data_IF_056853436811
#
_entry.id   IF_056853436811
#
_cell.length_a   1.000
_cell.length_b   1.000
_cell.length_c   1.000
_cell.angle_alpha   90.00
_cell.angle_beta   90.00
_cell.angle_gamma   90.00
#
_symmetry.space_group_name_H-M   'P 1'
#
loop_
_entity.id
_entity.type
_entity.pdbx_description
1 polymer ?
#
# COMPACT_ATOMS: atom_id res chain seq x y z
N UNK A 1 23.65 9.57 -2.76
CA UNK A 1 23.24 7.62 -2.39
C UNK A 1 22.71 7.47 -1.59
N UNK A 2 21.07 7.55 -0.63
CA UNK A 2 20.84 6.66 0.79
C UNK A 2 19.55 6.90 0.93
N UNK A 3 18.59 7.82 0.73
CA UNK A 3 17.50 7.86 1.57
C UNK A 3 16.59 7.36 0.74
N UNK A 4 16.33 6.93 -0.78
CA UNK A 4 15.88 5.97 -1.41
C UNK A 4 16.12 4.67 -0.89
N UNK A 5 16.86 4.08 -0.40
CA UNK A 5 16.94 3.13 0.49
C UNK A 5 16.71 2.85 1.20
N UNK A 6 16.99 3.07 2.37
CA UNK A 6 16.55 3.59 3.61
C UNK A 6 14.97 3.39 3.41
N UNK A 7 14.51 4.34 2.71
CA UNK A 7 12.60 4.72 2.44
C UNK A 7 12.18 3.31 1.76
N UNK A 8 12.75 2.68 1.01
CA UNK A 8 12.32 0.52 0.60
C UNK A 8 12.34 0.34 1.90
N UNK A 9 13.73 0.23 2.41
CA UNK A 9 13.73 -1.02 4.00
C UNK A 9 12.84 -0.47 4.86
N UNK A 10 12.31 0.48 4.52
CA UNK A 10 11.75 1.20 5.98
C UNK A 10 10.16 0.67 5.33
N UNK A 11 9.69 0.99 4.54
CA UNK A 11 8.67 0.35 3.63
C UNK A 11 8.34 -1.16 3.92
N UNK A 12 9.66 -2.05 3.60
CA UNK A 12 9.38 -3.05 3.54
C UNK A 12 8.97 -3.77 4.65
N UNK A 13 9.85 -3.58 5.94
CA UNK A 13 9.81 -3.61 7.39
C UNK A 13 8.02 -3.25 7.50
N UNK A 14 7.74 -1.74 7.35
CA UNK A 14 6.36 -1.77 7.44
C UNK A 14 4.96 -2.87 7.06
N UNK A 15 5.24 -2.92 5.66
CA UNK A 15 4.61 -4.10 5.08
C UNK A 15 4.59 -5.22 5.87
N UNK A 16 5.67 -5.98 6.30
CA UNK A 16 5.81 -7.07 6.69
C UNK A 16 5.27 -6.83 8.33
N UNK A 17 5.32 -5.90 8.98
CA UNK A 17 4.82 -5.88 10.59
C UNK A 17 3.48 -5.89 9.85
N UNK A 18 2.42 -5.28 9.41
CA UNK A 18 1.29 -5.03 8.94
C UNK A 18 0.80 -7.03 8.99
N UNK A 19 1.41 -7.94 8.94
CA UNK A 19 0.33 -9.19 8.77
C UNK A 19 0.94 -9.70 10.17
N UNK A 20 1.62 -9.31 11.01
CA UNK A 20 2.10 -10.01 12.17
C UNK A 20 0.11 -10.03 12.64
N UNK A 21 -0.36 -8.83 12.92
CA UNK A 21 -1.85 -8.83 13.88
C UNK A 21 -3.08 -10.28 13.13
N UNK A 22 -2.32 -10.47 11.71
CA UNK A 22 -3.39 -11.32 11.10
C UNK A 22 -3.18 -12.81 11.57
N UNK A 23 -1.68 -12.99 11.53
CA UNK A 23 -1.43 -14.39 12.48
C UNK A 23 -1.75 -14.98 13.33
N UNK A 24 -1.40 -13.78 13.99
CA UNK A 24 -1.86 -13.75 15.45
C UNK A 24 -3.54 -14.28 15.55
N UNK A 25 -4.02 -13.16 15.16
CA UNK A 25 -5.91 -13.55 15.41
C UNK A 25 -6.50 -14.66 13.97
N UNK A 26 -5.59 -15.13 13.40
CA UNK A 26 -6.49 -16.40 12.36
C UNK A 26 -6.75 -17.61 12.80
N UNK A 27 -7.50 -18.11 13.28
CA UNK A 27 -7.72 -19.56 13.70
C UNK A 27 -7.87 -20.62 12.37
N UNK A 28 -8.11 -21.90 13.03
CA UNK A 28 -8.95 -22.63 11.98
C UNK A 28 -9.78 -23.02 13.08
N UNK A 29 -11.07 -23.07 12.81
CA UNK A 29 -12.43 -23.40 13.31
C UNK A 29 -13.23 -24.58 12.34
N UNK A 30 -13.31 -25.35 13.34
CA UNK A 30 -14.19 -26.20 12.29
C UNK A 30 -15.73 -25.69 12.50
N UNK A 31 -16.21 -25.87 11.59
CA UNK A 31 -17.82 -25.60 11.19
C UNK A 31 -18.88 -26.23 12.00
N UNK A 32 -19.82 -26.42 13.00
CA UNK A 32 -20.29 -26.99 13.75
C UNK A 32 -21.33 -27.52 12.85
N UNK A 33 -21.69 -27.27 11.61
CA UNK A 33 -23.08 -27.16 10.76
C UNK A 33 -22.30 -28.10 9.35
N UNK A 34 -21.09 -27.81 8.96
CA UNK A 34 -20.61 -28.34 7.77
C UNK A 34 -19.46 -29.33 8.22
N UNK A 35 -18.67 -29.21 9.17
CA UNK A 35 -17.82 -30.08 9.65
C UNK A 35 -16.60 -29.87 8.88
N UNK A 36 -16.40 -28.55 7.87
CA UNK A 36 -15.13 -28.69 7.39
C UNK A 36 -14.56 -27.47 8.34
N UNK A 37 -13.37 -27.42 8.37
CA UNK A 37 -12.28 -26.92 8.94
C UNK A 37 -12.43 -25.35 7.84
N UNK A 38 -12.91 -24.20 8.56
CA UNK A 38 -12.61 -23.10 7.78
C UNK A 38 -11.53 -21.95 8.24
N UNK A 39 -10.86 -21.05 7.76
CA UNK A 39 -10.09 -20.18 8.74
C UNK A 39 -10.28 -19.09 8.43
N UNK A 40 -10.38 -18.52 10.04
CA UNK A 40 -11.61 -17.43 10.52
C UNK A 40 -10.63 -16.76 11.51
N UNK A 41 -11.33 -15.52 11.55
CA UNK A 41 -10.26 -14.37 12.49
C UNK A 41 -11.00 -14.40 13.78
N UNK A 42 -10.42 -14.87 14.79
CA UNK A 42 -11.26 -14.51 16.37
C UNK A 42 -11.79 -13.66 16.48
N UNK A 43 -12.88 -13.86 16.38
CA UNK A 43 -13.94 -12.59 16.94
C UNK A 43 -13.48 -11.97 18.10
N UNK A 44 -12.64 -11.30 17.75
CA UNK A 44 -11.93 -9.89 18.69
C UNK A 44 -12.20 -8.69 18.48
N UNK A 45 -12.87 -8.15 19.30
CA UNK A 45 -13.92 -6.64 18.78
C UNK A 45 -12.55 -5.29 19.12
N UNK A 46 -11.80 -5.72 19.52
CA UNK A 46 -10.68 -4.99 19.78
C UNK A 46 -9.59 -4.96 18.14
N UNK A 47 -9.80 -5.97 17.54
CA UNK A 47 -9.01 -6.77 16.08
C UNK A 47 -9.93 -5.62 15.51
N UNK A 48 -11.24 -6.32 15.45
CA UNK A 48 -11.88 -6.04 14.13
C UNK A 48 -11.95 -4.05 14.40
N UNK A 49 -12.47 -3.78 15.77
CA UNK A 49 -12.18 -1.74 15.68
C UNK A 49 -10.40 -1.90 14.96
N UNK A 50 -9.34 -2.64 15.47
CA UNK A 50 -8.35 -1.81 14.53
C UNK A 50 -8.26 -1.86 13.29
N UNK A 51 -8.89 -3.03 12.87
CA UNK A 51 -9.27 -3.37 11.53
C UNK A 51 -10.22 -2.49 10.90
N UNK A 52 -11.26 -2.00 11.24
CA UNK A 52 -11.96 -0.95 10.68
C UNK A 52 -11.40 0.76 10.58
N UNK A 53 -11.10 0.97 11.65
CA UNK A 53 -10.71 2.62 12.30
C UNK A 53 -9.02 2.97 11.62
N UNK A 54 -8.69 1.92 11.64
CA UNK A 54 -7.15 1.97 11.34
C UNK A 54 -6.61 1.41 10.50
N UNK A 55 -6.50 -0.27 10.22
CA UNK A 55 -5.85 -0.83 9.20
C UNK A 55 -6.63 -0.36 7.62
N UNK A 56 -8.04 -0.20 7.55
CA UNK A 56 -8.94 -0.33 6.29
C UNK A 56 -8.28 1.13 5.58
N UNK A 57 -8.87 2.26 6.68
CA UNK A 57 -7.87 3.45 6.04
C UNK A 57 -6.91 3.74 5.97
N UNK A 58 -6.07 3.13 6.58
CA UNK A 58 -4.61 3.71 7.00
C UNK A 58 -3.90 2.90 5.12
N UNK A 59 -4.36 1.33 5.67
CA UNK A 59 -3.21 0.90 4.21
C UNK A 59 -4.20 0.56 3.10
N UNK A 60 -5.11 1.08 2.70
CA UNK A 60 -5.80 0.62 1.87
C UNK A 60 -6.58 2.32 0.82
N UNK A 61 -6.50 3.29 1.91
CA UNK A 61 -6.78 4.45 1.85
C UNK A 61 -5.43 5.43 1.31
N UNK A 62 -4.88 5.82 2.68
CA UNK A 62 -4.17 6.93 2.28
C UNK A 62 -2.80 6.33 1.92
N UNK A 63 -2.00 5.41 2.72
CA UNK A 63 -1.14 4.58 1.75
C UNK A 63 -0.62 4.42 0.30
N UNK A 64 -1.49 4.29 -0.11
CA UNK A 64 -1.50 3.46 -1.53
C UNK A 64 -1.54 4.88 -2.06
N UNK A 65 -1.66 6.10 -1.96
CA UNK A 65 -2.34 7.51 -2.20
C UNK A 65 -0.55 8.36 -2.30
N UNK A 66 -0.40 7.95 -0.77
CA UNK A 66 0.92 9.05 -0.59
C UNK A 66 1.94 8.89 -0.90
N UNK A 67 2.44 7.11 -0.89
CA UNK A 67 3.47 6.31 -2.07
C UNK A 67 3.85 7.20 -3.16
N UNK A 68 3.04 6.76 -4.06
CA UNK A 68 2.94 7.62 -5.58
C UNK A 68 3.14 8.82 -5.46
N UNK A 69 2.70 9.71 -4.52
CA UNK A 69 2.85 11.21 -4.53
C UNK A 69 4.14 11.45 -4.07
N UNK A 70 4.70 10.62 -2.87
CA UNK A 70 6.37 11.21 -2.60
C UNK A 70 7.08 10.46 -3.62
N UNK A 71 6.71 9.34 -4.12
CA UNK A 71 7.86 9.03 -5.20
C UNK A 71 7.63 9.88 -6.37
N UNK A 72 6.70 10.19 -6.40
CA UNK A 72 6.21 11.50 -8.26
C UNK A 72 7.05 12.56 -7.59
N UNK A 73 6.88 12.86 -6.80
CA UNK A 73 7.87 14.45 -5.96
C UNK A 73 8.74 13.99 -6.45
N UNK A 74 10.23 12.75 -5.99
CA UNK A 74 11.49 12.41 -6.10
C UNK A 74 11.56 12.53 -7.42
N UNK A 75 11.27 11.76 -7.64
CA UNK A 75 11.42 11.60 -9.25
C UNK A 75 11.30 12.99 -10.37
N UNK A 76 9.94 13.35 -9.82
CA UNK A 76 9.79 15.17 -10.77
C UNK A 76 10.95 15.70 -10.43
N UNK A 77 12.20 15.71 -9.14
CA UNK A 77 12.87 16.63 -8.76
C UNK A 77 14.46 16.00 -9.02
N UNK A 78 14.59 14.76 -9.18
CA UNK A 78 15.57 14.32 -9.65
C UNK A 78 15.43 14.01 -11.21
N UNK A 79 14.32 14.13 -12.08
CA UNK A 79 14.21 14.54 -13.69
C UNK A 79 14.71 15.82 -13.96
N UNK A 80 14.52 16.32 -13.29
CA UNK A 80 14.91 17.91 -13.19
C UNK A 80 16.25 18.17 -13.53
N UNK A 81 17.37 17.48 -12.59
CA UNK A 81 18.32 17.45 -12.61
C UNK A 81 19.09 17.50 -13.66
N UNK A 82 18.22 16.70 -14.70
CA UNK A 82 18.78 16.07 -16.19
C UNK A 82 18.79 16.81 -17.02
N UNK A 83 20.23 17.37 -17.19
CA UNK A 83 20.63 18.13 -18.60
C UNK A 83 20.39 17.68 -20.07
N UNK A 84 19.60 16.59 -20.02
CA UNK A 84 19.19 16.19 -21.82
C UNK A 84 17.74 16.28 -21.38
N UNK A 85 17.25 17.40 -22.28
CA UNK A 85 15.99 18.04 -22.62
C UNK A 85 14.92 16.99 -23.22
N UNK A 86 15.63 16.18 -24.27
CA UNK A 86 14.78 15.04 -25.05
C UNK A 86 14.03 14.12 -23.94
N UNK A 87 14.79 13.23 -23.51
CA UNK A 87 15.29 12.30 -22.56
C UNK A 87 14.23 13.05 -21.00
N UNK A 88 14.53 14.00 -21.31
CA UNK A 88 13.73 14.36 -19.69
C UNK A 88 12.03 14.37 -20.02
N UNK A 89 11.90 15.12 -20.96
CA UNK A 89 9.98 15.27 -21.65
C UNK A 89 9.74 13.82 -21.69
N UNK A 90 10.05 12.50 -22.45
CA UNK A 90 10.12 11.61 -22.35
C UNK A 90 9.89 10.52 -20.83
N UNK A 91 10.38 10.94 -20.21
CA UNK A 91 10.43 10.21 -18.99
C UNK A 91 9.60 11.15 -17.89
N UNK A 92 9.50 12.28 -18.30
CA UNK A 92 7.88 13.21 -17.51
C UNK A 92 6.90 12.73 -18.07
N UNK A 93 6.44 12.67 -19.10
CA UNK A 93 5.30 11.92 -19.48
C UNK A 93 4.52 11.01 -19.70
N UNK A 94 5.97 9.85 -19.74
CA UNK A 94 5.59 8.60 -19.16
C UNK A 94 5.66 8.64 -17.35
N UNK A 95 5.82 8.80 -17.05
CA UNK A 95 5.45 9.02 -14.99
C UNK A 95 4.58 9.81 -15.42
N UNK A 96 4.13 10.52 -15.27
CA UNK A 96 2.87 11.37 -15.51
C UNK A 96 1.50 10.54 -15.65
N UNK A 97 2.02 10.16 -17.04
CA UNK A 97 0.89 8.84 -17.96
C UNK A 97 0.75 7.70 -16.76
N UNK A 98 1.75 7.05 -16.43
CA UNK A 98 1.33 6.01 -15.39
C UNK A 98 0.42 6.39 -13.83
N UNK A 99 1.14 7.67 -13.01
CA UNK A 99 0.31 8.41 -12.25
C UNK A 99 -1.35 8.66 -12.00
N UNK A 100 -1.70 9.60 -13.45
CA UNK A 100 -3.03 9.45 -14.21
C UNK A 100 -3.81 8.04 -14.41
N UNK A 101 -3.63 7.51 -14.52
CA UNK A 101 -4.00 5.98 -14.80
C UNK A 101 -3.81 5.10 -12.94
N UNK A 102 -2.42 5.27 -12.30
CA UNK A 102 -2.84 3.90 -11.33
C UNK A 102 -3.44 5.04 -9.68
N UNK A 103 -3.70 6.65 -10.29
CA UNK A 103 -4.99 7.11 -9.16
C UNK A 103 -5.80 7.05 -9.01
N UNK A 104 -6.53 7.29 -10.44
CA UNK A 104 -7.67 6.66 -10.28
C UNK A 104 -8.32 5.39 -10.21
N UNK A 105 -6.98 4.37 -10.40
CA UNK A 105 -7.72 2.88 -10.46
C UNK A 105 -7.77 2.67 -8.92
N UNK A 106 -6.80 2.88 -8.50
CA UNK A 106 -6.88 2.65 -6.52
C UNK A 106 -7.87 4.06 -5.97
N UNK A 107 -8.60 5.07 -6.28
CA UNK A 107 -9.58 5.40 -6.30
C UNK A 107 -11.02 4.31 -6.14
N UNK A 108 -10.87 3.78 -7.23
CA UNK A 108 -12.10 2.84 -7.81
C UNK A 108 -11.92 1.69 -7.08
N UNK A 109 -10.71 0.89 -6.91
CA UNK A 109 -10.77 0.17 -5.78
C UNK A 109 -10.80 -0.15 -4.10
N UNK A 110 -11.06 1.32 -3.55
CA UNK A 110 -11.25 1.35 -2.16
C UNK A 110 -12.65 2.64 -2.24
N UNK A 111 -13.18 2.52 -3.24
CA UNK A 111 -14.25 2.88 -2.84
C UNK A 111 -15.43 1.17 -2.88
N UNK A 112 -16.18 1.63 -1.86
CA UNK A 112 -17.09 0.00 -1.42
C UNK A 112 -18.81 0.27 -2.62
#
# INVERSE_FOLDING_TARGET
>A
LSLAKWAVILICIFWLLRFIPYLIYTELLRSPITDLMTCTLIRNEAFTNYLIYFAYPVYYGLLPSIIPIITGIMTYRDINKLQIVCRRQLIQKQLTSMMLILIPIILFSTLP
#
